data_IF_807534707701
#
_entry.id   IF_807534707701
#
_cell.length_a   1.000
_cell.length_b   1.000
_cell.length_c   1.000
_cell.angle_alpha   90.00
_cell.angle_beta   90.00
_cell.angle_gamma   90.00
#
_symmetry.space_group_name_H-M   'P 1'
#
loop_
_entity.id
_entity.type
_entity.pdbx_description
1 polymer ?
#
# COMPACT_ATOMS: atom_id res chain seq x y z
N UNK A 1 13.30 17.15 11.75
CA UNK A 1 14.34 17.49 10.61
C UNK A 1 14.49 18.90 9.96
N UNK A 2 15.17 19.89 10.59
CA UNK A 2 15.18 21.42 9.70
C UNK A 2 15.25 21.44 8.38
N UNK A 3 16.63 21.18 7.96
CA UNK A 3 16.98 20.41 6.33
C UNK A 3 15.45 19.97 5.51
N UNK A 4 14.93 18.94 5.92
CA UNK A 4 13.72 18.44 5.15
C UNK A 4 12.62 19.90 5.21
N UNK A 5 12.74 20.28 6.72
CA UNK A 5 11.73 21.64 6.49
C UNK A 5 11.69 22.29 5.74
N UNK A 6 13.00 22.98 5.71
CA UNK A 6 13.21 23.66 4.39
C UNK A 6 13.17 23.61 3.24
N UNK A 7 13.52 22.13 3.03
CA UNK A 7 13.05 21.67 1.47
C UNK A 7 11.77 21.66 1.29
N UNK A 8 10.92 21.16 1.99
CA UNK A 8 9.92 21.16 1.89
C UNK A 8 8.78 22.86 1.68
N UNK A 9 9.21 23.58 2.40
CA UNK A 9 9.04 24.97 2.77
C UNK A 9 9.30 25.63 0.88
N UNK A 10 10.47 25.16 1.06
CA UNK A 10 10.72 26.03 -0.55
C UNK A 10 9.97 25.49 -1.61
N UNK A 11 9.43 23.68 -1.67
CA UNK A 11 8.57 23.14 -2.46
C UNK A 11 7.39 23.95 -2.62
N UNK A 12 6.83 24.22 -1.58
CA UNK A 12 5.43 24.83 -1.28
C UNK A 12 5.60 26.30 -2.11
N UNK A 13 6.28 26.97 -1.17
CA UNK A 13 6.47 28.64 -2.62
C UNK A 13 6.65 28.33 -3.67
N UNK A 14 7.61 27.77 -3.81
CA UNK A 14 7.76 26.98 -5.62
C UNK A 14 6.37 26.50 -6.54
N UNK A 15 5.14 26.45 -5.33
CA UNK A 15 4.27 25.48 -6.04
C UNK A 15 3.27 26.55 -5.92
N UNK A 16 3.10 27.57 -5.48
CA UNK A 16 2.76 28.72 -5.45
C UNK A 16 1.58 28.64 -3.96
N UNK A 17 1.76 27.86 -2.99
CA UNK A 17 1.23 27.63 -1.99
C UNK A 17 2.25 27.87 -0.58
N UNK A 18 2.93 29.26 -0.65
CA UNK A 18 3.99 29.77 0.25
C UNK A 18 2.96 30.28 1.79
N UNK A 19 2.13 29.94 2.02
CA UNK A 19 1.05 30.27 3.19
C UNK A 19 0.92 28.97 4.03
N UNK A 20 1.28 28.24 3.61
CA UNK A 20 0.47 26.72 4.23
C UNK A 20 1.22 26.29 5.59
N UNK A 21 0.62 25.89 6.64
CA UNK A 21 0.87 26.00 7.70
C UNK A 21 1.63 24.68 7.97
N UNK A 22 3.16 24.96 7.57
CA UNK A 22 3.97 23.87 7.76
C UNK A 22 4.41 24.10 9.15
N UNK A 23 4.71 22.76 9.85
CA UNK A 23 4.99 22.18 10.91
C UNK A 23 6.39 21.57 11.26
N UNK A 24 7.39 22.17 11.74
CA UNK A 24 8.64 21.35 11.81
C UNK A 24 8.98 20.44 12.96
N UNK A 25 7.76 19.19 13.19
CA UNK A 25 7.65 18.35 14.37
C UNK A 25 7.61 16.84 14.05
N UNK A 26 8.14 15.67 14.88
CA UNK A 26 8.15 14.69 15.15
C UNK A 26 6.57 14.08 14.71
N UNK A 27 5.87 14.11 13.37
CA UNK A 27 4.37 13.68 13.19
C UNK A 27 4.05 12.59 14.40
N UNK A 28 4.73 11.40 14.72
CA UNK A 28 3.94 10.48 16.08
C UNK A 28 4.37 10.93 17.10
N UNK A 29 4.85 11.88 17.73
CA UNK A 29 4.97 12.42 18.89
C UNK A 29 4.62 13.60 19.06
N UNK A 30 3.47 13.97 17.88
CA UNK A 30 2.45 15.36 18.14
C UNK A 30 0.96 14.10 18.92
N UNK A 31 0.14 15.22 19.29
CA UNK A 31 -1.13 14.44 20.20
C UNK A 31 -2.40 14.75 18.75
N UNK A 32 -2.72 13.66 18.41
CA UNK A 32 -3.71 13.05 17.71
C UNK A 32 -5.12 14.01 17.41
N UNK A 33 -5.61 14.26 18.54
CA UNK A 33 -6.59 15.36 19.40
C UNK A 33 -6.32 16.61 18.83
N UNK A 34 -5.17 17.50 19.00
CA UNK A 34 -4.89 18.46 19.32
C UNK A 34 -4.77 19.24 17.44
N UNK A 35 -4.45 18.19 16.70
CA UNK A 35 -4.30 17.60 15.32
C UNK A 35 -5.92 17.85 14.72
N UNK A 36 -6.69 17.11 14.96
CA UNK A 36 -8.09 17.03 14.90
C UNK A 36 -8.90 18.26 15.26
N UNK A 37 -8.21 18.97 16.35
CA UNK A 37 -8.88 20.70 16.44
C UNK A 37 -9.06 21.22 15.09
N UNK A 38 -8.25 21.15 14.09
CA UNK A 38 -8.19 21.75 12.80
C UNK A 38 -9.37 21.57 11.67
N UNK A 39 -9.99 20.16 11.97
CA UNK A 39 -11.34 19.67 11.35
C UNK A 39 -11.22 19.41 9.95
N UNK A 40 -9.59 18.65 9.69
CA UNK A 40 -9.25 18.33 8.22
C UNK A 40 -9.91 17.29 7.97
N UNK A 41 -10.19 16.94 6.88
CA UNK A 41 -11.07 16.46 6.11
C UNK A 41 -10.39 15.54 4.89
N UNK A 42 -9.43 15.90 4.90
CA UNK A 42 -8.68 14.97 3.80
C UNK A 42 -7.16 14.56 4.41
N UNK A 43 -6.86 13.77 4.47
CA UNK A 43 -5.29 13.20 5.26
C UNK A 43 -4.45 12.50 3.50
N UNK A 44 -3.44 12.92 3.06
CA UNK A 44 -2.95 12.49 2.19
C UNK A 44 -1.23 12.19 3.10
N UNK A 45 -0.39 10.89 2.69
CA UNK A 45 0.64 10.79 3.16
C UNK A 45 1.39 10.05 2.27
N UNK A 46 2.73 10.19 2.36
CA UNK A 46 3.75 9.05 1.87
C UNK A 46 5.08 9.12 3.08
N UNK A 47 4.71 8.33 4.01
CA UNK A 47 5.40 7.72 5.41
C UNK A 47 6.63 7.60 5.03
N UNK A 48 7.87 7.97 6.05
CA UNK A 48 9.23 6.88 5.57
C UNK A 48 8.84 5.40 5.61
N UNK A 49 9.48 4.80 4.72
CA UNK A 49 9.78 3.16 4.63
C UNK A 49 10.73 2.73 5.70
N UNK A 50 10.41 1.75 6.09
CA UNK A 50 11.25 0.90 6.74
C UNK A 50 12.23 1.30 7.88
N UNK A 51 11.80 2.62 9.16
CA UNK A 51 11.99 2.91 10.13
C UNK A 51 11.73 1.51 11.20
N UNK A 52 10.96 0.87 11.22
CA UNK A 52 10.97 -0.40 11.78
C UNK A 52 11.77 -1.67 12.34
N UNK A 53 12.88 -1.43 11.18
CA UNK A 53 13.76 -2.80 11.06
C UNK A 53 14.39 -3.60 12.22
N UNK A 54 14.20 -2.37 13.54
CA UNK A 54 14.46 -2.96 14.94
C UNK A 54 13.40 -3.10 15.71
N UNK A 55 13.38 -3.93 16.45
CA UNK A 55 12.24 -4.05 17.67
C UNK A 55 11.79 -3.26 18.34
N UNK A 56 12.86 -2.15 18.83
CA UNK A 56 12.62 -1.19 19.29
C UNK A 56 11.95 0.39 18.70
N UNK A 57 12.21 0.22 17.51
CA UNK A 57 11.68 1.18 16.88
C UNK A 57 10.10 0.40 16.04
N UNK A 58 9.37 -0.69 16.27
CA UNK A 58 8.20 -1.45 15.80
C UNK A 58 7.16 -0.34 15.90
N UNK A 59 6.99 0.33 16.84
CA UNK A 59 5.72 1.65 17.03
C UNK A 59 6.12 2.59 15.77
N UNK A 60 7.14 3.22 14.76
CA UNK A 60 7.86 3.28 13.66
C UNK A 60 7.62 2.42 12.32
N UNK A 61 6.46 1.93 12.40
CA UNK A 61 5.90 1.37 10.90
C UNK A 61 5.01 1.81 10.18
N UNK A 62 4.74 1.66 9.09
CA UNK A 62 3.88 2.57 8.27
C UNK A 62 2.63 2.48 8.64
N UNK A 63 2.17 1.39 9.11
CA UNK A 63 0.65 1.04 9.73
C UNK A 63 0.62 2.34 10.44
N UNK A 64 1.70 2.39 11.75
CA UNK A 64 1.31 3.24 12.79
C UNK A 64 1.36 4.67 12.66
N UNK A 65 1.96 4.99 11.76
CA UNK A 65 2.29 6.18 10.57
C UNK A 65 0.35 6.42 9.95
N UNK A 66 -0.26 5.57 9.58
CA UNK A 66 -1.71 5.38 8.89
C UNK A 66 -2.67 5.61 10.23
N UNK A 67 -2.70 4.98 11.47
CA UNK A 67 -3.47 5.27 12.37
C UNK A 67 -3.45 6.44 13.31
N UNK A 68 -1.90 7.08 13.32
CA UNK A 68 -1.92 8.11 13.65
C UNK A 68 -2.94 9.58 13.06
N UNK A 69 -2.36 9.62 11.75
CA UNK A 69 -3.31 10.03 10.53
C UNK A 69 -4.75 10.02 10.52
N UNK A 70 -5.26 9.42 10.32
CA UNK A 70 -6.42 8.73 11.12
C UNK A 70 -6.89 9.24 12.13
N UNK A 71 -6.51 9.09 13.20
CA UNK A 71 -6.39 9.46 14.88
C UNK A 71 -6.65 10.91 14.48
N UNK A 72 -5.85 11.72 13.67
CA UNK A 72 -5.54 13.49 13.56
C UNK A 72 -6.47 14.02 12.70
N UNK A 73 -7.54 12.84 11.93
CA UNK A 73 -8.63 13.57 11.01
C UNK A 73 -9.66 13.97 11.33
N UNK A 74 -10.56 14.70 10.80
CA UNK A 74 -12.14 14.75 11.62
C UNK A 74 -12.82 13.74 10.96
N UNK A 75 -13.86 13.42 12.12
CA UNK A 75 -14.98 12.00 11.82
C UNK A 75 -15.87 12.47 10.73
N UNK A 76 -15.36 11.07 9.51
CA UNK A 76 -16.10 10.99 8.17
C UNK A 76 -14.68 11.45 6.97
N UNK A 77 -13.60 12.06 7.87
CA UNK A 77 -12.41 12.73 6.42
C UNK A 77 -11.99 11.52 5.71
N UNK A 78 -11.61 12.00 4.48
CA UNK A 78 -10.98 10.41 3.76
C UNK A 78 -9.23 10.74 3.83
N UNK A 79 -8.83 9.87 3.94
CA UNK A 79 -7.45 9.51 4.31
C UNK A 79 -6.53 8.57 3.15
N UNK A 80 -5.75 9.21 2.31
CA UNK A 80 -5.11 8.25 1.47
C UNK A 80 -3.45 8.03 1.87
N UNK A 81 -3.17 7.26 1.86
CA UNK A 81 -1.71 6.99 2.03
C UNK A 81 -1.13 6.21 0.81
N UNK A 82 0.01 6.33 0.47
CA UNK A 82 0.90 5.21 -0.21
C UNK A 82 2.08 4.80 0.37
N UNK A 83 1.89 3.89 0.85
CA UNK A 83 3.23 2.70 1.39
C UNK A 83 3.45 1.37 0.72
N UNK A 84 4.99 0.98 1.41
CA UNK A 84 4.81 -0.72 0.52
C UNK A 84 4.40 -1.62 0.95
N UNK A 85 3.92 -2.49 -0.28
CA UNK A 85 2.73 -3.92 0.36
C UNK A 85 3.10 -4.19 1.27
N UNK A 86 3.83 -4.75 1.62
CA UNK A 86 4.69 -5.71 2.87
C UNK A 86 3.92 -4.74 4.19
N UNK A 87 3.26 -3.26 4.57
CA UNK A 87 2.49 -3.00 5.04
C UNK A 87 1.17 -3.33 5.46
N UNK A 88 0.43 -4.04 4.24
CA UNK A 88 -0.56 -4.32 4.21
C UNK A 88 -1.16 -6.00 3.96
N UNK A 89 0.25 -6.52 4.29
CA UNK A 89 0.36 -8.04 4.54
C UNK A 89 0.43 -7.94 6.10
N UNK A 90 1.34 -7.14 6.51
CA UNK A 90 1.12 -7.27 8.14
C UNK A 90 1.24 -7.90 9.28
N UNK A 91 2.32 -9.30 9.06
CA UNK A 91 1.95 -10.55 9.54
C UNK A 91 2.08 -10.77 10.90
N UNK A 92 3.24 -9.75 11.68
CA UNK A 92 3.91 -9.91 12.84
C UNK A 92 2.83 -9.35 13.85
N UNK A 93 2.98 -9.47 15.11
CA UNK A 93 1.87 -9.51 16.16
C UNK A 93 1.55 -7.62 16.32
N UNK A 94 2.50 -6.86 16.58
CA UNK A 94 2.52 -5.24 16.07
C UNK A 94 1.69 -5.11 14.90
N UNK A 95 1.75 -4.83 14.21
CA UNK A 95 0.78 -4.70 12.96
C UNK A 95 -0.49 -5.49 13.06
N UNK A 96 -0.83 -6.42 13.22
CA UNK A 96 -2.01 -7.00 13.57
C UNK A 96 -2.77 -6.33 14.43
N UNK A 97 -2.37 -5.73 15.41
CA UNK A 97 -2.92 -5.41 16.65
C UNK A 97 -3.09 -3.84 16.37
N UNK A 98 -2.69 -2.96 15.15
CA UNK A 98 -2.72 -1.98 14.37
C UNK A 98 -3.86 -2.11 13.79
N UNK A 99 -3.96 -2.95 12.56
CA UNK A 99 -5.35 -3.26 11.97
C UNK A 99 -6.24 -3.76 12.78
N UNK A 100 -6.43 -4.23 13.68
CA UNK A 100 -7.43 -4.40 14.92
C UNK A 100 -8.04 -3.08 15.26
N UNK A 101 -6.75 -2.12 15.47
CA UNK A 101 -7.12 -0.94 15.84
C UNK A 101 -7.97 -0.24 14.59
N UNK A 102 -6.87 -0.14 13.74
CA UNK A 102 -7.67 0.89 12.58
C UNK A 102 -9.17 0.57 12.09
N UNK A 103 -9.90 -0.97 12.07
CA UNK A 103 -11.23 -0.90 11.95
C UNK A 103 -12.00 -1.09 13.02
N UNK A 104 -11.54 -1.28 14.11
CA UNK A 104 -12.47 -0.52 15.23
C UNK A 104 -12.47 0.76 15.33
N UNK A 105 -12.38 1.40 14.64
CA UNK A 105 -12.50 3.08 14.54
C UNK A 105 -12.55 3.59 13.12
N UNK A 106 -11.99 3.08 12.26
CA UNK A 106 -11.99 3.80 10.89
C UNK A 106 -12.34 2.85 9.80
N UNK A 107 -12.85 2.79 8.92
CA UNK A 107 -13.16 1.86 7.95
C UNK A 107 -11.84 1.94 6.73
N UNK A 108 -11.70 0.97 6.05
CA UNK A 108 -11.03 0.23 4.95
C UNK A 108 -11.90 0.18 3.82
N UNK A 109 -11.71 1.38 3.04
CA UNK A 109 -12.42 1.77 1.49
C UNK A 109 -11.65 0.93 0.41
N UNK A 110 -10.93 0.88 0.78
CA UNK A 110 -9.64 -0.68 -0.23
C UNK A 110 -8.29 0.07 -0.39
N UNK A 111 -7.47 -0.89 -0.95
CA UNK A 111 -6.14 -0.75 -1.52
C UNK A 111 -6.14 -1.51 -3.00
N UNK A 112 -5.08 -0.09 -3.93
CA UNK A 112 -4.70 -0.12 -4.95
C UNK A 112 -3.41 -0.58 -5.14
N UNK A 113 -2.58 -1.64 -5.66
CA UNK A 113 -1.73 -2.26 -6.00
C UNK A 113 -0.95 -1.27 -7.08
N UNK A 114 0.04 -0.49 -6.93
CA UNK A 114 0.53 0.21 -8.03
C UNK A 114 1.51 -0.94 -9.18
N UNK A 115 2.19 -0.01 -10.26
CA UNK A 115 3.12 -0.54 -10.73
C UNK A 115 3.82 -0.46 -9.62
N UNK A 116 4.99 -1.50 -10.01
CA UNK A 116 6.36 -1.63 -8.92
C UNK A 116 7.58 -1.02 -9.64
N UNK A 117 7.36 -0.34 -10.54
CA UNK A 117 8.28 0.47 -10.68
C UNK A 117 7.59 2.40 -10.69
N UNK A 118 6.52 2.53 -10.07
CA UNK A 118 6.44 3.16 -9.53
C UNK A 118 7.73 4.27 -8.65
N UNK A 119 8.26 3.84 -8.12
CA UNK A 119 9.40 4.47 -7.10
C UNK A 119 10.93 3.81 -7.83
N UNK A 120 10.76 4.41 -9.06
CA UNK A 120 12.20 3.87 -10.48
C UNK A 120 13.30 3.36 -9.74
N UNK A 121 13.85 2.29 -9.83
CA UNK A 121 15.28 2.43 -8.99
C UNK A 121 15.29 1.92 -7.54
N UNK A 122 14.03 1.82 -6.83
CA UNK A 122 14.02 1.76 -5.03
C UNK A 122 13.78 0.15 -4.89
N UNK A 123 13.13 -0.70 -5.76
CA UNK A 123 12.69 -2.07 -5.44
C UNK A 123 11.48 -1.61 -4.54
N UNK A 124 10.68 -1.04 -4.18
CA UNK A 124 9.70 -0.88 -3.18
C UNK A 124 8.11 -1.18 -4.45
N UNK A 125 7.46 -2.18 -3.86
CA UNK A 125 6.27 -2.64 -4.59
C UNK A 125 5.29 -1.55 -4.00
N UNK A 126 4.85 -0.11 -4.34
CA UNK A 126 3.52 0.41 -3.40
C UNK A 126 1.96 0.02 -3.95
N UNK A 127 1.60 0.47 -2.60
CA UNK A 127 0.15 0.50 -2.95
C UNK A 127 -0.52 1.55 -2.12
N UNK A 128 -1.36 2.07 -2.34
CA UNK A 128 -2.48 3.15 -2.31
C UNK A 128 -3.59 2.41 -1.26
N UNK A 129 -3.58 2.69 -0.14
CA UNK A 129 -4.63 2.55 0.74
C UNK A 129 -5.62 3.65 1.07
N UNK A 130 -6.74 3.50 1.30
CA UNK A 130 -8.16 4.90 1.08
C UNK A 130 -8.91 4.09 2.04
N UNK A 131 -9.11 5.06 3.40
CA UNK A 131 -9.54 4.61 4.97
C UNK A 131 -10.32 6.01 4.98
N UNK A 132 -11.70 6.10 5.89
CA UNK A 132 -12.68 7.05 6.05
C UNK A 132 -12.86 6.73 7.80
N UNK A 133 -12.19 8.08 7.95
CA UNK A 133 -11.82 7.94 9.03
C UNK A 133 -12.85 8.04 10.69
N UNK A 134 -12.86 7.95 11.71
CA UNK A 134 -13.58 7.35 12.70
C UNK A 134 -14.86 7.28 12.20
N UNK A 135 -14.59 6.14 11.64
CA UNK A 135 -16.14 5.32 11.50
C UNK A 135 -15.45 3.73 11.25
N UNK A 136 -15.91 3.37 12.61
CA UNK A 136 -15.50 1.85 12.90
C UNK A 136 -16.09 0.90 11.32
N UNK A 137 -15.09 -0.25 10.99
CA UNK A 137 -15.46 -1.02 10.01
C UNK A 137 -16.42 -1.97 10.25
N UNK A 138 -17.59 -1.88 9.24
CA UNK A 138 -18.82 -2.86 9.34
C UNK A 138 -18.53 -3.90 9.08
N UNK A 139 -18.49 -5.14 10.00
CA UNK A 139 -18.24 -6.52 9.28
C UNK A 139 -18.83 -6.64 7.85
N UNK A 140 -19.89 -6.57 7.54
CA UNK A 140 -20.07 -7.02 5.90
C UNK A 140 -19.55 -5.58 4.80
N UNK A 141 -19.29 -4.73 5.16
CA UNK A 141 -18.58 -4.21 4.29
C UNK A 141 -17.99 -4.81 3.41
N UNK A 142 -17.43 -4.62 2.24
CA UNK A 142 -16.96 -5.30 0.63
C UNK A 142 -15.67 -3.71 0.43
N UNK A 143 -14.54 -3.95 0.83
CA UNK A 143 -13.67 -3.22 0.98
C UNK A 143 -12.96 -3.11 -0.97
N UNK A 144 -12.78 -2.63 -1.43
CA UNK A 144 -12.37 -2.67 -2.66
C UNK A 144 -10.48 -3.26 -2.85
N UNK A 145 -10.44 -3.83 -3.63
CA UNK A 145 -9.21 -4.63 -3.65
C UNK A 145 -8.35 -4.63 -5.26
N UNK A 146 -7.73 -3.16 -5.68
CA UNK A 146 -7.24 -3.30 -7.22
C UNK A 146 -6.30 -3.74 -7.33
N UNK A 147 -5.51 -4.35 -8.33
CA UNK A 147 -4.67 -4.61 -9.28
C UNK A 147 -4.16 -3.37 -10.36
N UNK A 148 -3.56 -2.67 -10.40
CA UNK A 148 -3.03 -1.38 -11.31
C UNK A 148 -2.01 -0.94 -11.53
N UNK A 149 -1.12 -2.60 -11.68
CA UNK A 149 0.18 -2.66 -11.86
C UNK A 149 0.57 -2.43 -13.48
N UNK A 150 -0.51 -2.78 -13.91
CA UNK A 150 -0.46 -1.93 -15.14
C UNK A 150 -1.59 -0.55 -15.32
N UNK A 151 -0.98 0.28 -15.24
CA UNK A 151 -0.93 1.63 -15.18
C UNK A 151 -0.85 2.26 -16.56
N UNK A 152 -0.44 1.48 -17.63
CA UNK A 152 -0.22 2.32 -18.97
C UNK A 152 1.34 3.23 -19.07
N UNK A 153 1.84 2.98 -17.87
CA UNK A 153 3.18 3.37 -17.96
C UNK A 153 4.00 2.23 -18.31
N UNK A 154 5.32 2.57 -19.20
CA UNK A 154 6.66 1.72 -19.67
C UNK A 154 7.71 1.78 -18.77
N UNK A 155 8.82 1.32 -18.37
CA UNK A 155 10.11 1.21 -18.33
C UNK A 155 11.47 2.06 -19.99
N UNK A 156 11.52 2.96 -19.14
CA UNK A 156 12.44 3.40 -20.22
C UNK A 156 14.13 2.91 -19.43
N UNK A 157 14.81 2.50 -20.01
CA UNK A 157 16.38 2.85 -19.29
C UNK A 157 16.84 4.15 -18.84
N UNK A 158 17.22 4.16 -17.69
CA UNK A 158 18.32 5.30 -17.44
C UNK A 158 17.08 6.50 -17.62
N UNK A 159 15.69 6.63 -17.70
CA UNK A 159 14.77 7.77 -17.79
C UNK A 159 13.81 7.34 -16.58
N UNK A 160 13.53 6.17 -16.45
CA UNK A 160 11.85 5.64 -15.39
C UNK A 160 10.62 5.36 -16.10
N UNK A 161 9.75 5.87 -15.56
CA UNK A 161 8.42 5.22 -16.14
C UNK A 161 8.22 6.56 -17.23
N UNK A 162 8.04 5.94 -18.20
CA UNK A 162 7.27 7.10 -19.45
C UNK A 162 6.09 6.22 -19.91
N UNK A 163 5.08 7.79 -19.86
CA UNK A 163 3.67 7.57 -20.27
C UNK A 163 3.27 7.41 -21.91
N UNK A 164 2.94 6.29 -21.71
CA UNK A 164 1.74 5.40 -23.27
C UNK A 164 0.49 5.98 -23.43
N UNK A 165 0.17 6.05 -24.50
CA UNK A 165 -1.52 6.57 -25.04
C UNK A 165 -2.28 5.75 -23.81
N UNK A 166 -1.59 4.37 -23.13
CA UNK A 166 -3.06 3.92 -22.86
C UNK A 166 -3.30 4.45 -20.98
N UNK A 167 -2.33 5.40 -20.56
CA UNK A 167 -2.63 5.91 -19.68
C UNK A 167 -3.48 6.65 -19.26
N UNK A 168 -4.02 7.42 -20.20
CA UNK A 168 -5.57 8.38 -19.75
C UNK A 168 -6.67 7.05 -19.99
N UNK A 169 -6.76 6.04 -20.46
CA UNK A 169 -7.64 4.78 -20.42
C UNK A 169 -7.45 3.77 -18.89
N UNK A 170 -6.53 3.57 -19.14
CA UNK A 170 -6.11 2.88 -17.36
C UNK A 170 -6.68 4.05 -16.35
N UNK A 171 -6.14 5.02 -16.16
CA UNK A 171 -7.14 6.06 -15.00
C UNK A 171 -8.23 6.23 -15.00
N UNK A 172 -9.17 6.44 -16.41
CA UNK A 172 -10.51 6.49 -16.88
C UNK A 172 -10.85 4.99 -16.22
N UNK A 173 -10.68 4.04 -16.16
CA UNK A 173 -10.98 2.73 -16.13
C UNK A 173 -11.00 2.23 -13.88
N UNK A 174 -9.73 2.72 -13.42
CA UNK A 174 -9.93 2.84 -11.92
C UNK A 174 -10.37 3.86 -11.35
N UNK A 175 -10.83 5.26 -12.17
CA UNK A 175 -11.59 5.95 -11.56
C UNK A 175 -13.04 5.53 -11.62
N UNK A 176 -13.79 4.78 -12.81
CA UNK A 176 -14.70 4.57 -12.96
C UNK A 176 -14.91 3.39 -12.01
N UNK A 177 -14.03 2.42 -11.30
CA UNK A 177 -13.95 0.93 -11.03
C UNK A 177 -14.53 1.52 -9.48
N UNK A 178 -13.52 2.45 -8.95
CA UNK A 178 -13.16 3.02 -7.96
C UNK A 178 -14.91 3.50 -7.84
N UNK A 179 -15.00 4.67 -8.29
CA UNK A 179 -16.15 5.40 -7.69
C UNK A 179 -17.51 4.96 -8.24
N UNK A 180 -17.61 4.50 -9.26
CA UNK A 180 -19.47 3.72 -9.17
C UNK A 180 -19.19 1.96 -9.62
N UNK A 181 -18.41 1.27 -8.88
CA UNK A 181 -18.17 -0.03 -8.90
C UNK A 181 -18.04 -0.40 -10.29
N UNK A 182 -17.88 -0.17 -11.15
CA UNK A 182 -17.70 -0.34 -12.84
C UNK A 182 -17.60 -2.15 -12.90
N UNK A 183 -18.27 -3.35 -13.40
CA UNK A 183 -18.19 -4.34 -13.54
C UNK A 183 -16.73 -4.29 -14.34
N UNK A 184 -15.94 -5.38 -13.78
CA UNK A 184 -14.48 -5.57 -14.37
C UNK A 184 -14.35 -7.28 -14.10
N UNK A 185 -13.08 -7.62 -14.43
CA UNK A 185 -12.92 -9.05 -13.85
C UNK A 185 -12.13 -9.29 -13.01
N UNK A 186 -12.10 -9.90 -11.91
CA UNK A 186 -11.50 -10.42 -11.06
C UNK A 186 -10.04 -10.18 -11.06
N UNK A 187 -9.43 -10.69 -11.39
CA UNK A 187 -7.95 -10.27 -12.05
C UNK A 187 -7.48 -8.46 -11.88
N UNK A 188 -8.56 -7.74 -12.23
CA UNK A 188 -8.60 -6.10 -11.99
C UNK A 188 -8.98 -5.51 -10.60
N UNK A 189 -9.97 -6.13 -10.36
CA UNK A 189 -10.61 -5.89 -8.86
C UNK A 189 -11.56 -6.45 -8.78
N UNK A 190 -11.33 -7.01 -7.23
CA UNK A 190 -11.87 -7.57 -6.06
C UNK A 190 -12.66 -6.82 -4.94
N UNK A 191 -13.58 -7.66 -4.49
CA UNK A 191 -14.19 -6.98 -3.43
C UNK A 191 -14.92 -7.87 -2.17
N UNK A 192 -14.19 -7.52 -1.15
CA UNK A 192 -14.27 -8.80 -0.04
C UNK A 192 -14.08 -7.99 1.31
N UNK A 193 -15.15 -8.60 2.53
CA UNK A 193 -14.82 -8.64 3.72
C UNK A 193 -13.25 -8.20 4.22
N UNK A 194 -12.85 -7.77 5.35
CA UNK A 194 -11.56 -7.80 5.53
C UNK A 194 -11.69 -8.12 7.21
N UNK A 195 -10.33 -8.97 7.48
CA UNK A 195 -9.73 -9.03 8.87
C UNK A 195 -8.45 -8.72 9.28
N UNK A 196 -8.48 -8.46 10.87
CA UNK A 196 -6.81 -7.91 10.71
C UNK A 196 -6.20 -8.49 10.58
N UNK A 197 -6.37 -10.29 10.20
CA UNK A 197 -5.71 -11.39 9.77
C UNK A 197 -5.61 -11.55 8.19
N UNK A 198 -5.95 -10.61 7.86
CA UNK A 198 -5.58 -10.99 6.03
C UNK A 198 -4.92 -10.34 5.86
N UNK A 199 -4.11 -10.46 4.49
CA UNK A 199 -2.87 -9.37 3.69
C UNK A 199 -4.21 -8.22 3.07
N UNK A 200 -4.19 -7.31 3.13
CA UNK A 200 -5.19 -6.32 2.47
C UNK A 200 -4.59 -5.86 1.64
N UNK A 201 -4.83 -6.93 0.49
CA UNK A 201 -3.90 -7.25 -0.82
C UNK A 201 -4.84 -7.48 -1.77
N UNK A 202 -4.82 -7.24 -3.38
CA UNK A 202 -5.73 -7.48 -4.61
C UNK A 202 -5.62 -9.12 -4.35
N UNK A 203 -4.14 -9.65 -4.20
CA UNK A 203 -3.35 -10.89 -4.48
C UNK A 203 -3.99 -11.96 -3.32
N UNK A 204 -4.26 -11.25 -2.30
CA UNK A 204 -4.65 -12.05 -0.94
C UNK A 204 -6.66 -12.41 -1.56
N UNK A 205 -7.24 -11.62 -1.92
CA UNK A 205 -8.53 -11.98 -1.90
C UNK A 205 -8.86 -12.61 -3.58
N UNK A 206 -8.10 -12.56 -4.37
CA UNK A 206 -8.01 -12.89 -5.96
C UNK A 206 -7.82 -14.48 -5.91
N UNK A 207 -8.70 -14.94 -6.71
CA UNK A 207 -9.05 -16.08 -6.74
C UNK A 207 -9.09 -17.00 -8.32
N UNK A 208 -8.02 -17.36 -8.92
CA UNK A 208 -8.13 -17.43 -10.28
C UNK A 208 -8.55 -18.98 -10.35
N UNK A 209 -9.92 -19.15 -11.31
CA UNK A 209 -10.74 -20.10 -11.64
C UNK A 209 -10.44 -20.80 -12.51
N UNK A 210 -9.58 -19.68 -13.24
CA UNK A 210 -9.13 -21.10 -14.50
C UNK A 210 -8.10 -21.77 -14.03
N UNK A 211 -8.20 -23.36 -14.47
CA UNK A 211 -7.11 -24.69 -13.92
C UNK A 211 -6.14 -23.98 -15.20
N UNK A 212 -5.37 -24.35 -14.74
CA UNK A 212 -3.50 -24.17 -15.36
C UNK A 212 -4.04 -25.18 -16.87
N UNK A 213 -3.37 -24.63 -18.32
CA UNK A 213 -3.28 -26.21 -18.93
C UNK A 213 -1.98 -26.85 -18.93
N UNK A 214 -2.11 -27.74 -19.56
CA UNK A 214 -0.94 -28.66 -19.14
C UNK A 214 0.22 -28.36 -19.15
N UNK A 215 0.52 -27.40 -20.88
CA UNK A 215 1.74 -26.70 -20.71
C UNK A 215 2.09 -25.66 -20.12
N UNK A 216 1.49 -24.32 -19.31
CA UNK A 216 1.42 -23.93 -18.27
C UNK A 216 2.18 -24.70 -17.32
N UNK A 217 1.35 -26.01 -16.77
CA UNK A 217 1.75 -26.36 -15.64
C UNK A 217 3.19 -26.88 -15.93
N UNK A 218 3.47 -27.56 -17.10
CA UNK A 218 4.87 -28.12 -17.13
C UNK A 218 5.70 -26.92 -17.36
N UNK A 219 5.27 -25.82 -17.96
CA UNK A 219 6.52 -24.78 -18.45
C UNK A 219 6.63 -24.10 -16.64
N UNK A 220 5.41 -24.04 -15.22
CA UNK A 220 5.61 -23.58 -14.36
C UNK A 220 7.09 -24.30 -13.60
N UNK A 221 6.62 -25.78 -13.64
CA UNK A 221 7.54 -27.06 -13.02
C UNK A 221 8.83 -26.68 -13.67
N UNK A 222 8.89 -26.36 -15.00
CA UNK A 222 10.51 -26.63 -15.39
C UNK A 222 10.92 -25.20 -15.27
N UNK A 223 10.42 -23.80 -14.68
CA UNK A 223 10.71 -22.90 -14.11
C UNK A 223 11.27 -22.84 -12.60
N UNK A 224 10.21 -23.52 -11.73
CA UNK A 224 10.97 -24.13 -10.40
C UNK A 224 11.66 -25.36 -10.28
N UNK A 225 12.11 -25.79 -11.49
CA UNK A 225 13.09 -26.85 -11.37
C UNK A 225 14.64 -26.18 -12.03
N UNK A 226 14.49 -25.15 -12.41
CA UNK A 226 15.66 -24.10 -12.96
C UNK A 226 15.74 -23.46 -11.80
N UNK A 227 14.54 -22.86 -10.88
CA UNK A 227 15.38 -22.03 -9.71
C UNK A 227 15.76 -22.72 -8.59
N UNK A 228 15.38 -23.92 -8.18
CA UNK A 228 15.92 -25.14 -7.71
C UNK A 228 17.10 -25.63 -7.54
N UNK A 229 17.42 -25.90 -8.90
CA UNK A 229 18.76 -26.01 -9.24
C UNK A 229 20.00 -24.79 -9.58
N UNK A 230 19.38 -23.66 -9.55
CA UNK A 230 19.98 -22.44 -9.64
C UNK A 230 20.43 -22.27 -8.27
N UNK A 231 19.89 -22.57 -7.01
CA UNK A 231 19.99 -22.45 -5.42
C UNK A 231 20.59 -23.45 -5.06
N UNK A 232 20.17 -24.40 -5.50
CA UNK A 232 21.72 -25.70 -5.16
C UNK A 232 23.16 -25.19 -5.85
N UNK A 233 22.88 -25.18 -7.18
CA UNK A 233 24.41 -24.89 -7.61
C UNK A 233 24.99 -23.37 -6.82
N UNK A 234 24.52 -22.56 -6.68
CA UNK A 234 24.92 -21.22 -5.68
C UNK A 234 24.88 -21.45 -3.97
N UNK A 235 25.28 -22.93 -3.54
CA UNK A 235 24.94 -23.19 -1.71
C UNK A 235 24.00 -22.81 -1.13
N UNK A 236 22.90 -22.40 -1.91
CA UNK A 236 21.26 -21.77 -1.18
C UNK A 236 20.28 -22.77 -0.69
N UNK A 237 20.84 -24.15 -1.15
CA UNK A 237 19.81 -25.57 -0.70
C UNK A 237 19.44 -25.19 0.69
N UNK A 238 19.72 -24.46 2.15
CA UNK A 238 19.41 -24.84 2.95
C UNK A 238 18.05 -23.91 2.70
N UNK A 239 17.57 -23.64 2.13
CA UNK A 239 16.25 -22.42 2.35
C UNK A 239 15.25 -23.67 1.30
N UNK A 240 15.19 -25.00 1.06
CA UNK A 240 14.22 -25.63 0.71
C UNK A 240 14.48 -26.99 1.77
N UNK A 241 15.27 -27.08 2.59
CA UNK A 241 15.17 -28.11 3.90
C UNK A 241 14.13 -27.91 4.66
N UNK A 242 13.14 -28.43 4.50
CA UNK A 242 11.93 -28.62 5.65
C UNK A 242 12.68 -28.29 6.82
N UNK A 243 12.59 -27.80 7.94
CA UNK A 243 12.87 -27.01 9.36
C UNK A 243 12.27 -28.55 9.84
N UNK A 244 13.70 -29.33 10.45
CA UNK A 244 13.16 -30.65 11.04
C UNK A 244 13.02 -30.28 12.30
N UNK A 245 11.52 -30.88 12.57
CA UNK A 245 11.02 -30.83 13.95
C UNK A 245 11.55 -29.68 14.87
#
# INVERSE_FOLDING_TARGET
NEGMFSIATTNMILRGDGKSNLICADFLATNPEDLRKNNFTVGLMNPPYSLAKKKENAHMSEIHFIAHLLDSLAPGAKCVVIVPQSTMVGKNKPDQLQKEYILAHHTLEGVITLNPQTFFGVGTNPVITVFTAHQPHPKNLYAKFINFKDDGFEVAPHIGLIPTNRVPERKKLLLECWKFNRPVTNDFMVRATVTPEDEWLHSFYYFNEEIPSDEEFEKTMADYLTFEFNMITHGREYLFEKGGE
#
